data_IF_729055234185
#
_entry.id   IF_729055234185
#
_cell.length_a   1.000
_cell.length_b   1.000
_cell.length_c   1.000
_cell.angle_alpha   90.00
_cell.angle_beta   90.00
_cell.angle_gamma   90.00
#
_symmetry.space_group_name_H-M   'P 1'
#
loop_
_entity.id
_entity.type
_entity.pdbx_description
1 polymer ?
#
# COMPACT_ATOMS: atom_id res chain seq x y z
N UNK A 1 -39.39 5.17 -4.68
CA UNK A 1 -38.73 4.05 -5.60
C UNK A 1 -37.17 3.70 -4.80
N UNK A 2 -36.92 2.19 -4.96
CA UNK A 2 -36.14 1.28 -3.87
C UNK A 2 -34.36 2.07 -4.69
N UNK A 3 -33.88 2.67 -4.14
CA UNK A 3 -32.19 2.85 -4.21
C UNK A 3 -31.38 1.62 -5.13
N UNK A 4 -30.92 2.23 -5.96
CA UNK A 4 -29.91 1.00 -6.84
C UNK A 4 -28.90 1.32 -6.56
N UNK A 5 -28.20 2.15 -6.26
CA UNK A 5 -27.12 2.46 -5.78
C UNK A 5 -26.70 3.34 -4.38
N UNK A 6 -26.21 3.74 -3.81
CA UNK A 6 -25.39 4.58 -3.08
C UNK A 6 -24.22 5.73 -3.45
N UNK A 7 -24.45 6.86 -3.58
CA UNK A 7 -24.06 7.89 -3.93
C UNK A 7 -22.93 8.39 -2.78
N UNK A 8 -21.85 8.61 -2.82
CA UNK A 8 -21.41 9.88 -1.99
C UNK A 8 -21.19 11.03 -2.10
N UNK A 9 -21.70 11.69 -1.04
CA UNK A 9 -22.14 13.34 -1.28
C UNK A 9 -21.16 13.97 -1.80
N UNK A 10 -19.74 13.75 -1.08
CA UNK A 10 -18.60 14.36 -0.89
C UNK A 10 -17.82 13.90 -2.33
N UNK A 11 -18.15 13.17 -2.78
CA UNK A 11 -17.07 13.08 -4.13
C UNK A 11 -17.78 12.41 -5.45
N UNK A 12 -18.99 12.28 -5.10
CA UNK A 12 -20.17 11.69 -5.95
C UNK A 12 -20.24 10.32 -6.51
N UNK A 13 -19.17 9.72 -5.98
CA UNK A 13 -18.96 8.13 -6.43
C UNK A 13 -20.37 7.26 -6.01
N UNK A 14 -20.80 6.49 -7.24
CA UNK A 14 -21.60 5.54 -7.33
C UNK A 14 -21.65 4.22 -6.76
N UNK A 15 -21.63 3.66 -5.71
CA UNK A 15 -21.31 2.03 -4.98
C UNK A 15 -23.04 1.47 -5.01
N UNK A 16 -22.28 0.09 -5.57
CA UNK A 16 -23.50 -0.67 -5.89
C UNK A 16 -23.94 -1.45 -4.55
N UNK A 17 -23.14 -1.50 -3.02
CA UNK A 17 -23.90 -2.07 -2.35
C UNK A 17 -23.04 -1.53 -1.03
N UNK A 18 -23.54 -2.06 -0.17
CA UNK A 18 -23.29 -1.28 1.71
C UNK A 18 -21.62 -1.46 1.57
N UNK A 19 -21.63 -2.47 1.24
CA UNK A 19 -19.80 -3.02 2.16
C UNK A 19 -19.22 -1.86 1.00
N UNK A 20 -19.53 -2.01 -0.29
CA UNK A 20 -18.39 -1.22 -1.15
C UNK A 20 -18.60 0.43 -0.45
N UNK A 21 -19.93 0.55 0.23
CA UNK A 21 -19.89 2.09 0.88
C UNK A 21 -18.95 2.35 1.83
N UNK A 22 -18.90 0.97 2.78
CA UNK A 22 -18.42 1.11 3.58
C UNK A 22 -16.17 0.67 3.74
N UNK A 23 -16.17 0.18 2.75
CA UNK A 23 -14.76 0.07 2.08
C UNK A 23 -14.36 1.70 1.44
N UNK A 24 -15.17 2.70 1.12
CA UNK A 24 -15.25 3.33 0.36
C UNK A 24 -15.16 4.97 1.24
N UNK A 25 -15.67 4.57 3.00
CA UNK A 25 -15.41 5.10 3.48
C UNK A 25 -13.96 4.84 3.94
N UNK A 26 -14.01 3.91 4.23
CA UNK A 26 -12.59 3.67 5.06
C UNK A 26 -11.31 4.15 4.27
N UNK A 27 -11.18 3.91 2.88
CA UNK A 27 -10.05 4.67 2.03
C UNK A 27 -10.22 5.85 1.89
N UNK A 28 -11.28 6.84 1.83
CA UNK A 28 -11.48 7.99 1.76
C UNK A 28 -12.14 8.93 2.74
N UNK A 29 -12.06 8.01 4.03
CA UNK A 29 -12.84 8.84 4.86
C UNK A 29 -13.80 9.70 4.60
N UNK A 30 -14.51 9.92 3.31
CA UNK A 30 -15.58 10.12 3.23
C UNK A 30 -17.15 9.48 4.47
N UNK A 31 -18.20 10.31 4.46
CA UNK A 31 -19.37 9.95 5.63
C UNK A 31 -20.64 9.98 5.15
N UNK A 32 -20.79 11.08 4.10
CA UNK A 32 -22.00 11.43 3.53
C UNK A 32 -22.75 10.31 2.39
N UNK A 33 -23.84 9.51 2.47
CA UNK A 33 -23.88 9.02 1.09
C UNK A 33 -25.16 9.08 1.43
N UNK A 34 -25.67 8.64 0.46
CA UNK A 34 -27.65 9.06 -0.22
C UNK A 34 -27.38 8.26 -0.92
N UNK A 35 -28.96 7.54 -0.80
CA UNK A 35 -29.55 6.48 -2.07
C UNK A 35 -29.91 7.22 -3.36
N UNK A 36 -29.11 6.59 -4.22
CA UNK A 36 -29.63 7.32 -5.75
C UNK A 36 -30.32 6.11 -6.40
N UNK A 37 -31.01 6.76 -7.33
CA UNK A 37 -31.77 5.48 -8.38
C UNK A 37 -30.71 5.26 -9.92
N UNK A 38 -29.85 5.85 -9.77
CA UNK A 38 -28.94 5.88 -10.66
C UNK A 38 -28.27 4.26 -10.43
N UNK A 39 -28.07 3.44 -11.65
CA UNK A 39 -27.31 2.48 -11.48
C UNK A 39 -25.87 2.20 -12.13
N UNK A 40 -25.25 2.10 -11.24
CA UNK A 40 -23.52 1.92 -11.48
C UNK A 40 -23.47 1.12 -12.94
N UNK A 41 -22.49 1.79 -13.55
CA UNK A 41 -22.33 1.18 -15.03
C UNK A 41 -21.42 -0.23 -14.98
N UNK A 42 -21.98 -1.38 -15.49
CA UNK A 42 -20.46 -2.20 -15.64
C UNK A 42 -20.36 -2.85 -17.25
N UNK A 43 -19.89 -2.43 -17.53
CA UNK A 43 -19.53 -2.89 -18.57
C UNK A 43 -18.55 -4.09 -18.95
N UNK A 44 -18.57 -5.17 -19.35
CA UNK A 44 -17.67 -6.18 -19.54
C UNK A 44 -16.89 -6.45 -20.60
N UNK A 45 -15.67 -6.25 -20.64
CA UNK A 45 -14.96 -6.99 -21.47
C UNK A 45 -14.90 -7.85 -22.30
N UNK A 46 -15.20 -8.32 -23.38
CA UNK A 46 -15.54 -9.74 -24.25
C UNK A 46 -14.12 -10.50 -24.03
N UNK A 47 -12.99 -10.01 -24.22
CA UNK A 47 -11.79 -10.55 -24.43
C UNK A 47 -11.47 -11.17 -23.15
N UNK A 48 -11.33 -10.46 -21.73
CA UNK A 48 -10.85 -10.85 -20.62
C UNK A 48 -11.45 -10.73 -19.77
N UNK A 49 -13.25 -10.68 -19.78
CA UNK A 49 -13.95 -10.86 -18.72
C UNK A 49 -14.36 -9.33 -17.59
N UNK A 50 -13.05 -8.17 -17.82
CA UNK A 50 -12.71 -7.59 -16.99
C UNK A 50 -13.75 -6.40 -17.12
N UNK A 51 -14.98 -6.18 -15.69
CA UNK A 51 -15.65 -5.33 -15.30
C UNK A 51 -15.50 -3.60 -14.97
N UNK A 52 -15.62 -2.72 -16.18
CA UNK A 52 -15.20 -1.45 -16.21
C UNK A 52 -16.84 -0.70 -15.72
N UNK A 53 -16.31 0.05 -14.69
CA UNK A 53 -17.55 1.27 -13.63
C UNK A 53 -17.59 2.27 -14.58
N UNK A 54 -16.97 2.77 -15.82
CA UNK A 54 -17.43 4.12 -16.33
C UNK A 54 -16.80 3.88 -17.94
N UNK A 55 -17.20 4.88 -18.06
CA UNK A 55 -16.94 4.92 -19.58
C UNK A 55 -15.24 5.45 -20.04
N UNK A 56 -14.50 6.09 -18.84
CA UNK A 56 -13.24 6.42 -18.86
C UNK A 56 -12.20 5.15 -18.34
N UNK A 57 -12.99 4.76 -17.72
CA UNK A 57 -11.99 3.14 -17.50
C UNK A 57 -12.61 1.98 -18.37
N UNK A 58 -13.36 1.84 -18.99
CA UNK A 58 -14.01 1.09 -20.29
C UNK A 58 -12.19 1.79 -21.93
N UNK A 59 -12.67 3.09 -21.77
CA UNK A 59 -11.72 3.89 -22.67
C UNK A 59 -10.10 3.22 -22.25
N UNK A 60 -9.89 3.54 -20.62
CA UNK A 60 -8.31 3.20 -20.55
C UNK A 60 -8.04 1.81 -20.36
N UNK A 61 -8.71 1.00 -20.27
CA UNK A 61 -8.76 -0.48 -20.13
C UNK A 61 -8.48 -0.93 -22.18
N UNK A 62 -9.17 -0.22 -22.91
CA UNK A 62 -9.25 -0.15 -24.46
C UNK A 62 -7.48 0.17 -24.63
N UNK A 63 -6.82 1.26 -24.23
CA UNK A 63 -5.32 1.77 -24.36
C UNK A 63 -4.77 0.90 -23.82
N UNK A 64 -5.04 0.57 -22.86
CA UNK A 64 -3.62 -0.68 -22.08
C UNK A 64 -3.69 -1.76 -22.35
N UNK A 65 -4.94 -2.36 -23.02
CA UNK A 65 -4.87 -4.07 -23.28
C UNK A 65 -5.32 -4.10 -24.39
N UNK A 66 -5.63 -2.67 -25.32
CA UNK A 66 -5.57 -3.49 -27.14
C UNK A 66 -7.25 -3.62 -27.14
N UNK A 67 -8.07 -4.28 -26.00
CA UNK A 67 -9.08 -4.85 -26.18
C UNK A 67 -10.52 -3.92 -26.27
N UNK A 68 -11.36 -3.95 -27.48
CA UNK A 68 -12.27 -2.90 -27.86
C UNK A 68 -13.83 -2.80 -27.25
N UNK A 69 -13.67 -4.77 -27.27
CA UNK A 69 -15.21 -5.05 -27.17
C UNK A 69 -15.29 -4.96 -25.87
N UNK A 70 -16.82 -4.02 -25.30
CA UNK A 70 -17.99 -4.78 -24.13
C UNK A 70 -18.96 -4.92 -24.54
N UNK A 71 -19.51 -5.14 -23.60
CA UNK A 71 -20.89 -6.09 -23.04
C UNK A 71 -21.38 -4.77 -21.89
N UNK A 72 -22.69 -4.44 -21.93
CA UNK A 72 -23.47 -3.81 -21.03
C UNK A 72 -24.27 -4.75 -20.34
N UNK A 73 -23.49 -5.22 -18.69
CA UNK A 73 -24.52 -6.16 -18.00
C UNK A 73 -25.07 -5.43 -16.53
N UNK A 74 -25.20 -4.03 -17.27
CA UNK A 74 -25.52 -2.87 -16.13
C UNK A 74 -26.95 -3.71 -15.27
N UNK A 75 -27.50 -3.80 -16.05
CA UNK A 75 -29.04 -4.58 -15.84
C UNK A 75 -29.03 -6.22 -14.43
N UNK A 76 -28.16 -6.79 -15.31
CA UNK A 76 -28.13 -7.83 -14.26
C UNK A 76 -27.47 -7.71 -12.89
N UNK A 77 -26.80 -6.62 -12.51
CA UNK A 77 -26.11 -6.26 -11.41
C UNK A 77 -26.61 -5.24 -10.83
N UNK A 78 -28.03 -5.16 -11.35
CA UNK A 78 -29.37 -4.23 -10.60
C UNK A 78 -29.87 -5.24 -9.73
N UNK A 79 -29.70 -5.43 -8.62
CA UNK A 79 -30.33 -5.53 -7.32
C UNK A 79 -30.47 -5.15 -6.64
N UNK A 80 -31.95 -4.73 -6.13
CA UNK A 80 -32.09 -3.61 -4.83
C UNK A 80 -31.53 -4.26 -3.38
N UNK A 81 -30.56 -2.51 -2.86
CA UNK A 81 -30.18 -2.63 -2.16
C UNK A 81 -31.11 -3.41 -0.46
N UNK A 82 -30.88 -4.37 -0.30
CA UNK A 82 -31.24 -4.96 1.32
C UNK A 82 -30.78 -4.60 2.59
N UNK A 83 -31.26 -3.86 3.31
CA UNK A 83 -30.47 -3.62 4.54
C UNK A 83 -30.31 -4.43 5.41
N UNK A 84 -31.29 -5.63 5.89
CA UNK A 84 -31.10 -5.82 6.88
C UNK A 84 -30.35 -7.76 7.15
N UNK A 85 -29.74 -7.38 7.64
CA UNK A 85 -28.78 -8.73 8.23
C UNK A 85 -29.57 -9.80 8.62
N UNK A 86 -29.51 -11.26 8.37
CA UNK A 86 -29.96 -12.15 9.07
C UNK A 86 -29.41 -12.72 10.38
N UNK A 87 -29.87 -12.69 11.68
CA UNK A 87 -29.45 -12.91 13.11
C UNK A 87 -29.85 -14.34 12.83
N UNK A 88 -28.85 -15.37 12.83
CA UNK A 88 -29.28 -16.73 13.45
C UNK A 88 -29.49 -17.45 14.82
N UNK A 89 -29.98 -17.47 14.62
CA UNK A 89 -30.91 -18.28 16.13
C UNK A 89 -29.95 -20.16 16.52
N UNK A 90 -30.12 -20.15 17.36
CA UNK A 90 -29.71 -21.29 18.30
C UNK A 90 -30.34 -22.52 17.74
N UNK A 91 -29.69 -23.67 17.97
CA UNK A 91 -29.97 -24.93 17.71
C UNK A 91 -29.39 -25.94 19.02
N UNK A 92 -29.68 -26.28 19.95
CA UNK A 92 -29.91 -27.29 21.20
C UNK A 92 -29.44 -28.56 20.25
N UNK A 93 -29.13 -29.59 20.74
CA UNK A 93 -28.82 -30.91 20.71
C UNK A 93 -28.55 -31.91 21.88
N UNK A 94 -29.00 -32.87 22.58
CA UNK A 94 -28.85 -33.41 23.75
C UNK A 94 -28.01 -34.54 23.69
N UNK A 95 -27.23 -34.64 24.97
CA UNK A 95 -27.01 -35.97 25.83
C UNK A 95 -26.23 -37.18 24.82
N UNK A 96 -24.70 -37.35 25.63
CA UNK A 96 -24.70 -39.18 26.35
C UNK A 96 -23.98 -39.35 26.81
N UNK A 97 -23.73 -39.09 28.02
CA UNK A 97 -23.37 -40.46 29.61
C UNK A 97 -21.86 -40.82 29.03
N UNK A 98 -21.67 -40.84 30.22
CA UNK A 98 -20.90 -42.25 30.89
C UNK A 98 -20.07 -41.81 31.59
N UNK A 99 -19.65 -42.00 33.35
CA UNK A 99 -19.42 -42.67 34.23
C UNK A 99 -17.58 -42.25 34.38
N UNK A 100 -17.40 -41.89 35.78
CA UNK A 100 -17.36 -42.31 36.87
C UNK A 100 -15.23 -42.43 37.13
N UNK A 101 -15.10 -41.98 38.08
CA UNK A 101 -13.90 -42.20 39.11
C UNK A 101 -12.81 -41.02 39.71
N UNK A 102 -13.03 -41.08 40.94
CA UNK A 102 -12.54 -40.39 42.13
C UNK A 102 -11.31 -40.49 42.32
N UNK A 103 -10.42 -39.34 42.29
CA UNK A 103 -8.65 -39.39 42.80
C UNK A 103 -8.24 -38.05 43.21
N UNK A 104 -8.06 -37.90 44.25
CA UNK A 104 -7.10 -36.61 44.99
C UNK A 104 -5.76 -36.82 44.41
N UNK A 105 -5.19 -35.70 44.48
CA UNK A 105 -3.61 -35.16 44.66
C UNK A 105 -2.56 -34.64 43.42
N UNK A 106 -2.52 -33.35 43.27
CA UNK A 106 -1.47 -32.79 42.89
C UNK A 106 -0.76 -32.55 41.67
N UNK A 107 -0.75 -32.10 40.57
CA UNK A 107 -0.13 -31.99 39.46
C UNK A 107 -1.05 -30.69 38.63
N UNK A 108 -0.13 -29.24 38.17
CA UNK A 108 -1.24 -28.47 38.14
C UNK A 108 -1.47 -28.34 36.65
N UNK A 109 -2.51 -28.58 36.10
CA UNK A 109 -2.97 -28.81 34.87
C UNK A 109 -2.89 -27.97 34.20
N UNK A 110 -1.29 -27.95 33.22
CA UNK A 110 -1.51 -26.98 32.09
C UNK A 110 -2.74 -27.05 30.82
N UNK A 111 -3.79 -26.13 31.10
CA UNK A 111 -4.32 -25.94 29.91
C UNK A 111 -4.34 -25.73 28.54
N UNK A 112 -4.53 -25.83 27.63
CA UNK A 112 -4.49 -24.69 26.02
C UNK A 112 -5.62 -24.04 26.39
N UNK A 113 -4.92 -22.63 26.34
CA UNK A 113 -5.97 -21.46 25.91
C UNK A 113 -7.36 -21.64 25.33
N UNK A 114 -8.39 -20.97 26.29
CA UNK A 114 -9.84 -20.92 25.26
C UNK A 114 -10.09 -20.26 23.87
N UNK A 115 -9.37 -20.65 23.05
CA UNK A 115 -9.53 -19.88 21.73
C UNK A 115 -10.88 -20.71 20.84
N UNK A 116 -11.17 -19.52 20.07
CA UNK A 116 -12.25 -19.88 19.19
C UNK A 116 -12.13 -21.10 18.03
N UNK A 117 -13.09 -21.97 18.62
CA UNK A 117 -12.94 -23.12 17.25
C UNK A 117 -12.79 -23.18 16.11
N UNK A 118 -13.97 -22.37 15.86
CA UNK A 118 -14.07 -21.63 14.22
C UNK A 118 -13.35 -21.29 13.62
N UNK A 119 -12.04 -20.36 13.87
CA UNK A 119 -11.29 -19.55 13.59
C UNK A 119 -9.78 -20.91 13.37
N UNK A 120 -10.00 -21.57 15.24
CA UNK A 120 -8.78 -22.13 14.83
C UNK A 120 -8.53 -23.34 13.62
N UNK A 121 -10.01 -23.84 13.41
CA UNK A 121 -9.88 -24.92 12.48
C UNK A 121 -9.59 -24.20 11.18
N UNK A 122 -9.71 -23.29 11.24
CA UNK A 122 -9.59 -22.11 9.34
C UNK A 122 -8.13 -21.79 9.43
N UNK A 123 -7.63 -21.79 10.44
CA UNK A 123 -6.07 -21.03 10.43
C UNK A 123 -5.03 -22.61 10.34
N UNK A 124 -6.02 -23.82 11.12
CA UNK A 124 -5.08 -24.96 10.89
C UNK A 124 -5.67 -26.03 9.32
N UNK A 125 -6.70 -25.21 8.70
CA UNK A 125 -6.98 -25.59 7.07
C UNK A 125 -6.16 -24.92 6.06
N UNK A 126 -5.67 -23.46 6.98
CA UNK A 126 -4.43 -22.58 5.71
C UNK A 126 -3.25 -23.19 6.12
N UNK A 127 -2.98 -24.05 6.60
CA UNK A 127 -2.00 -24.99 7.40
C UNK A 127 -0.79 -24.49 7.86
N UNK A 128 -1.76 -23.40 9.08
CA UNK A 128 -0.51 -23.43 10.23
C UNK A 128 -0.45 -24.21 11.57
N UNK A 129 0.69 -24.31 12.13
CA UNK A 129 0.43 -25.60 13.43
C UNK A 129 -0.50 -24.93 13.98
N UNK A 130 -1.15 -25.66 14.78
CA UNK A 130 -2.52 -25.73 16.12
C UNK A 130 -1.40 -24.91 16.99
N UNK A 131 -0.29 -24.78 17.64
CA UNK A 131 0.44 -24.31 18.44
C UNK A 131 0.70 -22.79 18.05
N UNK A 132 1.00 -22.45 16.84
CA UNK A 132 0.92 -21.39 16.41
C UNK A 132 -0.57 -20.87 15.97
N UNK A 133 -1.05 -20.79 15.78
CA UNK A 133 -2.66 -20.87 15.58
C UNK A 133 -3.22 -20.57 17.12
N UNK A 134 -3.12 -21.10 18.21
CA UNK A 134 -3.58 -20.78 19.14
C UNK A 134 -2.76 -19.62 19.77
N UNK A 135 -1.82 -19.69 19.56
CA UNK A 135 -0.79 -18.46 20.18
C UNK A 135 -1.17 -17.21 19.70
N UNK A 136 -1.11 -16.83 18.19
CA UNK A 136 -1.75 -16.44 17.72
C UNK A 136 -2.70 -15.71 17.92
N UNK A 137 -3.55 -16.65 17.74
CA UNK A 137 -5.30 -16.22 18.97
C UNK A 137 -5.49 -15.63 19.72
N UNK A 138 -4.64 -16.55 21.20
CA UNK A 138 -4.52 -15.48 22.28
C UNK A 138 -3.94 -14.62 22.28
N UNK A 139 -2.63 -13.53 21.69
CA UNK A 139 -2.11 -12.85 21.64
C UNK A 139 -3.60 -11.70 20.84
N UNK A 140 -3.59 -12.18 19.38
CA UNK A 140 -4.94 -11.39 18.62
C UNK A 140 -5.67 -11.45 19.60
N UNK A 141 -6.29 -12.03 21.03
CA UNK A 141 -6.94 -11.81 21.53
C UNK A 141 -8.77 -11.91 21.59
N UNK A 142 -8.49 -13.48 20.20
CA UNK A 142 -9.60 -13.75 19.81
C UNK A 142 -10.45 -12.69 18.41
N UNK A 143 -9.93 -11.83 18.38
CA UNK A 143 -10.49 -10.37 17.83
C UNK A 143 -11.45 -11.05 16.45
N UNK A 144 -10.12 -11.49 15.49
CA UNK A 144 -10.68 -12.05 14.17
C UNK A 144 -9.82 -12.84 13.12
N UNK A 145 -10.25 -14.15 12.26
CA UNK A 145 -8.96 -14.83 11.55
C UNK A 145 -8.10 -13.63 10.86
N UNK A 146 -8.08 -12.77 10.30
CA UNK A 146 -7.21 -11.58 10.21
C UNK A 146 -5.98 -11.04 11.02
N UNK A 147 -6.87 -10.98 12.13
CA UNK A 147 -6.00 -10.11 13.25
C UNK A 147 -5.24 -11.43 13.53
N UNK A 148 -5.35 -12.30 13.70
CA UNK A 148 -4.43 -14.18 14.15
C UNK A 148 -3.31 -14.21 13.04
N UNK A 149 -3.97 -14.01 11.64
CA UNK A 149 -3.23 -14.05 10.61
C UNK A 149 -1.61 -13.05 10.36
N UNK A 150 -2.55 -11.66 10.68
CA UNK A 150 -1.32 -10.63 10.91
C UNK A 150 -0.59 -11.01 12.20
N UNK A 151 -0.87 -11.13 12.98
CA UNK A 151 0.01 -11.84 13.98
C UNK A 151 0.95 -12.82 14.02
N UNK A 152 0.76 -14.17 13.20
CA UNK A 152 1.63 -14.99 12.67
C UNK A 152 2.31 -14.59 11.67
N UNK A 153 2.26 -13.50 10.83
CA UNK A 153 3.41 -12.71 9.92
C UNK A 153 4.15 -11.81 10.84
N UNK A 154 3.73 -10.86 11.58
CA UNK A 154 4.52 -10.24 12.33
C UNK A 154 5.84 -11.30 13.30
N UNK A 155 5.52 -12.20 13.69
CA UNK A 155 6.08 -13.22 14.31
C UNK A 155 6.62 -14.34 13.92
N UNK A 156 6.48 -14.66 12.55
CA UNK A 156 6.53 -15.96 11.57
C UNK A 156 8.10 -16.52 12.22
N UNK A 157 9.23 -15.52 11.99
CA UNK A 157 10.69 -15.84 12.47
C UNK A 157 10.87 -16.13 13.81
N UNK A 158 10.19 -16.33 14.90
CA UNK A 158 10.69 -16.24 16.30
C UNK A 158 10.79 -17.45 16.51
N UNK A 159 11.66 -17.97 16.85
CA UNK A 159 12.06 -19.25 17.21
C UNK A 159 11.14 -20.21 17.87
N UNK A 160 10.32 -19.67 18.85
CA UNK A 160 9.40 -20.43 19.74
C UNK A 160 7.77 -19.94 19.31
N UNK A 161 7.71 -19.52 18.22
CA UNK A 161 6.29 -19.12 17.39
C UNK A 161 5.70 -20.46 16.91
N UNK A 162 6.75 -21.97 16.97
CA UNK A 162 5.38 -22.95 17.10
C UNK A 162 5.39 -23.70 18.80
N UNK A 163 5.89 -23.43 19.15
CA UNK A 163 6.00 -23.50 20.98
C UNK A 163 4.70 -23.41 21.47
N UNK A 164 3.89 -24.61 21.93
CA UNK A 164 2.69 -24.42 22.29
C UNK A 164 2.11 -23.32 23.77
N UNK A 165 1.74 -22.44 23.91
CA UNK A 165 1.71 -21.43 24.98
C UNK A 165 0.84 -22.36 26.25
N UNK A 166 1.94 -22.05 27.09
CA UNK A 166 1.27 -22.55 28.61
C UNK A 166 0.99 -21.30 29.17
N UNK A 167 -0.57 -21.35 29.69
CA UNK A 167 -1.08 -20.14 30.26
C UNK A 167 -1.60 -21.03 31.68
N UNK A 168 -0.71 -21.17 33.28
CA UNK A 168 -1.75 -21.18 33.98
C UNK A 168 -3.09 -21.49 34.07
N UNK A 169 -4.49 -22.43 34.29
CA UNK A 169 -5.71 -22.21 34.27
C UNK A 169 -6.71 -21.03 35.06
N UNK A 170 -6.13 -20.36 35.32
CA UNK A 170 -6.99 -18.97 35.70
C UNK A 170 -6.53 -17.74 35.49
N UNK A 171 -6.17 -17.08 34.57
CA UNK A 171 -6.58 -15.92 34.08
C UNK A 171 -8.69 -15.28 33.91
N UNK A 172 -8.81 -15.67 34.61
CA UNK A 172 -10.08 -14.95 34.81
C UNK A 172 -10.27 -15.24 36.32
N UNK A 173 -10.42 -14.27 37.20
CA UNK A 173 -10.05 -13.66 38.24
C UNK A 173 -8.54 -14.22 38.68
N UNK A 174 -7.41 -13.76 38.86
CA UNK A 174 -5.96 -13.15 39.49
C UNK A 174 -6.24 -12.18 40.37
N UNK A 175 -5.68 -12.06 41.63
CA UNK A 175 -5.80 -10.89 42.65
C UNK A 175 -4.84 -9.70 41.38
N UNK A 176 -5.45 -8.51 41.19
CA UNK A 176 -4.32 -7.42 40.27
C UNK A 176 -3.32 -7.65 40.48
N UNK A 177 -2.10 -7.88 39.65
CA UNK A 177 -0.53 -7.54 39.73
C UNK A 177 -1.02 -6.30 40.42
N UNK A 178 0.00 -5.63 40.93
CA UNK A 178 0.22 -4.79 42.35
C UNK A 178 0.36 -3.55 41.21
N UNK A 179 -1.12 -3.11 41.61
CA UNK A 179 -1.33 -1.83 40.40
C UNK A 179 -0.06 -0.53 40.71
N UNK A 180 1.10 -0.75 39.42
CA UNK A 180 1.53 0.84 39.51
C UNK A 180 0.54 1.42 39.68
N UNK A 181 1.01 2.50 41.12
CA UNK A 181 0.17 3.35 41.62
C UNK A 181 -0.16 4.48 40.32
N UNK A 182 -1.46 4.87 40.67
CA UNK A 182 -2.00 5.48 39.61
C UNK A 182 -1.58 6.96 39.24
N UNK A 183 -0.17 7.23 40.09
CA UNK A 183 0.41 8.49 39.82
C UNK A 183 1.56 8.16 38.84
N UNK A 184 2.42 6.95 39.39
CA UNK A 184 3.61 6.29 38.35
C UNK A 184 2.81 6.00 36.38
N UNK A 185 1.92 5.33 36.52
CA UNK A 185 1.30 5.24 35.65
C UNK A 185 0.81 6.31 34.37
N UNK A 186 0.55 7.49 34.80
CA UNK A 186 0.60 8.94 34.11
C UNK A 186 1.60 9.40 34.45
N UNK A 187 2.94 9.16 35.22
CA UNK A 187 4.20 9.43 34.75
C UNK A 187 4.75 8.93 33.66
N UNK A 188 5.08 7.82 33.29
CA UNK A 188 5.43 7.13 32.38
C UNK A 188 4.70 6.84 30.84
N UNK A 189 3.30 7.59 30.94
CA UNK A 189 2.75 7.68 29.77
C UNK A 189 2.83 9.82 29.37
N UNK A 190 3.17 10.09 30.26
CA UNK A 190 3.42 11.86 30.26
C UNK A 190 5.12 11.36 29.44
N UNK A 191 5.79 10.82 29.71
CA UNK A 191 7.13 10.50 29.53
C UNK A 191 7.25 10.15 27.98
N UNK A 192 6.23 9.20 27.94
CA UNK A 192 6.06 8.82 26.57
C UNK A 192 5.40 9.56 25.48
N UNK A 193 4.33 10.28 25.96
CA UNK A 193 3.98 11.34 25.02
C UNK A 193 5.27 12.19 24.66
N UNK A 194 5.90 13.21 25.64
CA UNK A 194 7.22 13.93 25.87
C UNK A 194 8.26 13.44 24.51
N UNK A 195 8.41 12.19 24.65
CA UNK A 195 9.27 11.33 23.83
C UNK A 195 8.81 11.16 22.04
N UNK A 196 7.82 10.98 22.53
CA UNK A 196 6.89 11.04 21.28
C UNK A 196 6.97 12.86 20.58
N UNK A 197 6.76 13.64 21.01
CA UNK A 197 6.95 14.80 20.96
C UNK A 197 7.86 15.61 20.29
N UNK A 198 9.31 14.73 21.33
CA UNK A 198 10.69 14.84 20.69
C UNK A 198 11.38 14.12 19.87
N UNK A 199 10.91 13.13 19.67
CA UNK A 199 10.91 12.43 18.41
C UNK A 199 10.61 13.30 16.57
N UNK A 200 9.17 13.68 17.25
CA UNK A 200 8.79 14.21 16.11
C UNK A 200 9.80 15.87 15.45
N UNK A 201 9.64 16.36 16.69
CA UNK A 201 10.52 17.60 16.22
C UNK A 201 11.97 17.43 15.98
N UNK A 202 12.75 16.44 16.37
CA UNK A 202 13.70 15.90 15.55
C UNK A 202 13.91 15.69 14.02
N UNK A 203 12.95 14.70 13.75
CA UNK A 203 12.33 14.45 12.88
C UNK A 203 12.20 15.31 11.68
N UNK A 204 11.21 16.42 12.19
CA UNK A 204 10.89 17.49 11.42
C UNK A 204 12.35 18.39 11.02
N UNK A 205 13.11 18.49 12.21
CA UNK A 205 14.45 19.13 11.48
C UNK A 205 15.13 18.54 11.04
N UNK A 206 15.10 17.44 10.74
CA UNK A 206 15.90 16.24 9.96
C UNK A 206 15.52 16.79 8.35
N UNK A 207 13.95 16.53 8.34
CA UNK A 207 13.72 17.04 7.01
C UNK A 207 13.71 18.59 6.53
N UNK A 208 13.17 19.13 7.31
CA UNK A 208 13.63 20.99 7.03
C UNK A 208 15.21 20.82 6.61
N UNK A 209 16.15 20.37 7.05
CA UNK A 209 17.89 20.15 6.74
C UNK A 209 18.19 19.75 5.68
N UNK A 210 17.20 18.42 5.17
CA UNK A 210 17.01 17.75 4.19
C UNK A 210 16.16 18.62 2.84
N UNK A 211 14.82 19.73 3.19
CA UNK A 211 14.93 20.33 1.88
C UNK A 211 15.67 20.75 1.62
N UNK A 212 15.95 21.99 2.70
CA UNK A 212 17.04 22.86 2.27
C UNK A 212 18.55 22.97 1.56
N UNK A 213 18.94 21.33 2.18
CA UNK A 213 20.18 20.75 1.59
C UNK A 213 19.74 20.47 0.23
N UNK A 214 18.34 20.06 -0.59
CA UNK A 214 17.63 19.85 -1.56
C UNK A 214 17.50 21.30 -2.24
N UNK A 215 17.08 22.26 -2.13
CA UNK A 215 17.18 23.48 -2.65
C UNK A 215 18.81 24.21 -3.37
N UNK A 216 19.61 23.78 -2.19
CA UNK A 216 20.74 24.02 -2.40
C UNK A 216 21.51 23.50 -3.56
N UNK A 217 21.10 21.90 -3.43
CA UNK A 217 22.22 21.54 -4.61
C UNK A 217 21.28 21.85 -5.78
N UNK A 218 19.96 21.87 -6.09
CA UNK A 218 19.27 21.98 -7.58
C UNK A 218 19.42 23.63 -7.77
N UNK A 219 20.03 24.21 -7.11
CA UNK A 219 20.52 25.82 -7.16
C UNK A 219 21.79 25.48 -8.07
N UNK A 220 22.55 25.00 -6.91
CA UNK A 220 24.18 24.93 -7.64
C UNK A 220 23.93 23.91 -9.44
N UNK A 221 23.43 23.16 -9.00
CA UNK A 221 23.16 22.66 -10.33
C UNK A 221 22.50 23.44 -11.41
N UNK A 222 21.68 24.28 -11.80
CA UNK A 222 20.95 24.88 -12.07
C UNK A 222 22.01 25.98 -12.55
N UNK A 223 22.86 26.40 -11.84
CA UNK A 223 23.82 27.82 -12.04
C UNK A 223 25.43 27.13 -12.47
N UNK A 224 25.47 25.70 -12.44
CA UNK A 224 26.73 25.09 -13.28
C UNK A 224 25.84 24.79 -14.68
N UNK A 225 24.35 24.38 -15.09
CA UNK A 225 24.04 24.09 -16.32
C UNK A 225 24.26 25.28 -16.90
N UNK A 226 23.97 26.44 -16.34
CA UNK A 226 24.02 27.69 -17.19
C UNK A 226 25.71 27.94 -17.53
N UNK A 227 26.50 28.02 -16.59
CA UNK A 227 27.86 28.11 -16.84
C UNK A 227 28.31 27.01 -17.82
N UNK A 228 27.76 25.62 -17.90
CA UNK A 228 28.23 25.15 -19.03
C UNK A 228 27.13 25.75 -20.91
N UNK A 229 26.54 26.28 -20.28
CA UNK A 229 25.58 27.02 -21.38
C UNK A 229 26.21 27.50 -22.39
N UNK A 230 26.61 28.54 -21.38
CA UNK A 230 27.72 29.70 -21.94
C UNK A 230 28.71 29.85 -22.34
N UNK A 231 29.71 28.60 -21.46
CA UNK A 231 30.82 28.21 -22.24
C UNK A 231 30.43 27.80 -23.26
N UNK A 232 29.49 26.71 -23.38
CA UNK A 232 29.44 26.36 -25.05
C UNK A 232 28.97 26.97 -26.17
N UNK A 233 28.05 28.23 -25.45
CA UNK A 233 27.95 29.25 -26.58
C UNK A 233 29.79 29.93 -27.07
N UNK A 234 29.72 30.98 -25.91
CA UNK A 234 31.22 31.14 -25.96
C UNK A 234 32.39 30.09 -26.75
N UNK A 235 32.39 28.96 -27.12
CA UNK A 235 32.89 27.97 -27.90
C UNK A 235 32.56 28.02 -29.30
N UNK A 236 31.07 27.98 -29.46
CA UNK A 236 30.52 27.95 -31.09
C UNK A 236 30.69 29.96 -31.21
N UNK A 237 30.24 30.77 -30.67
CA UNK A 237 31.33 31.93 -31.38
C UNK A 237 32.26 31.91 -31.59
N UNK A 238 33.30 31.20 -30.65
CA UNK A 238 35.28 30.97 -31.24
C UNK A 238 35.51 30.16 -32.09
N UNK A 239 34.59 29.54 -32.44
CA UNK A 239 34.45 28.03 -33.52
C UNK A 239 33.99 29.45 -35.30
N UNK A 240 33.15 30.29 -34.47
CA UNK A 240 32.54 31.15 -35.95
C UNK A 240 31.48 30.95 -36.13
N UNK A 241 30.43 30.16 -35.46
CA UNK A 241 29.27 30.14 -35.54
C UNK A 241 27.90 31.00 -35.14
N UNK A 242 27.38 31.48 -35.71
CA UNK A 242 26.26 32.36 -35.87
C UNK A 242 24.92 31.79 -35.35
N UNK A 243 23.87 32.26 -34.77
CA UNK A 243 22.49 31.80 -34.38
C UNK A 243 22.14 32.62 -35.90
N UNK A 244 21.14 31.93 -36.41
CA UNK A 244 20.16 32.40 -37.23
C UNK A 244 19.01 32.40 -36.52
N UNK A 245 17.88 33.96 -37.05
CA UNK A 245 17.03 34.28 -36.55
C UNK A 245 15.66 33.40 -35.93
N UNK A 246 15.50 33.35 -34.82
CA UNK A 246 14.99 32.08 -33.70
C UNK A 246 15.65 30.89 -33.51
N UNK A 247 16.65 31.32 -33.57
CA UNK A 247 17.94 30.29 -32.49
C UNK A 247 17.95 28.97 -32.56
N UNK A 248 17.23 28.68 -33.50
CA UNK A 248 16.74 26.90 -33.32
C UNK A 248 17.93 26.59 -34.55
N UNK A 249 19.11 27.00 -35.38
CA UNK A 249 19.52 26.59 -36.04
C UNK A 249 20.93 27.81 -36.12
N UNK A 250 22.13 27.02 -35.95
CA UNK A 250 23.76 27.42 -36.08
C UNK A 250 24.30 27.58 -37.52
N UNK A 251 24.56 28.65 -38.07
CA UNK A 251 25.11 28.49 -39.33
C UNK A 251 26.60 29.13 -39.37
N UNK A 252 27.71 28.67 -39.96
CA UNK A 252 28.59 29.10 -40.29
C UNK A 252 29.10 29.79 -41.54
N UNK A 253 29.36 31.35 -41.70
CA UNK A 253 30.11 31.96 -42.51
C UNK A 253 30.68 30.95 -43.40
N UNK A 254 30.70 31.15 -45.00
CA UNK A 254 31.33 30.28 -45.74
C UNK A 254 32.80 30.69 -45.64
N UNK A 255 32.48 32.30 -45.37
CA UNK A 255 33.77 33.30 -45.72
C UNK A 255 35.19 32.62 -44.21
N UNK A 256 34.21 32.68 -43.19
CA UNK A 256 34.92 32.13 -41.81
C UNK A 256 35.36 30.32 -41.64
N UNK A 257 35.02 29.61 -42.90
CA UNK A 257 35.44 28.31 -42.73
C UNK A 257 36.84 28.33 -43.90
N UNK A 258 37.90 28.01 -42.56
CA UNK A 258 39.31 27.45 -43.18
C UNK A 258 38.82 25.90 -43.79
N UNK A 259 39.25 25.85 -45.58
CA UNK A 259 38.95 24.22 -45.91
C UNK A 259 39.78 23.35 -45.59
N UNK A 260 40.93 23.58 -44.96
CA UNK A 260 42.26 22.96 -44.79
C UNK A 260 41.90 22.21 -43.02
N UNK A 261 41.76 23.46 -42.31
CA UNK A 261 41.14 23.06 -41.02
C UNK A 261 40.05 22.07 -40.98
N UNK A 262 39.12 22.37 -41.85
CA UNK A 262 37.92 21.35 -41.97
C UNK A 262 38.06 19.41 -42.59
N UNK A 263 39.29 19.96 -43.50
CA UNK A 263 39.60 18.56 -44.23
C UNK A 263 40.95 17.65 -43.30
N UNK A 264 41.55 18.40 -42.62
CA UNK A 264 42.02 17.44 -41.28
C UNK A 264 41.03 17.40 -40.50
N UNK A 265 40.13 17.80 -39.75
CA UNK A 265 39.30 17.52 -38.37
C UNK A 265 38.41 15.89 -39.67
N UNK A 266 38.06 16.33 -40.80
CA UNK A 266 37.40 15.17 -41.13
C UNK A 266 38.42 13.67 -41.42
N UNK A 267 39.59 14.10 -42.00
CA UNK A 267 40.50 13.03 -41.38
C UNK A 267 40.94 12.13 -40.53
N UNK A 268 40.80 13.02 -39.70
CA UNK A 268 41.31 12.23 -37.94
C UNK A 268 39.45 11.65 -37.58
N UNK A 269 38.85 12.24 -37.84
CA UNK A 269 37.43 11.64 -37.27
C UNK A 269 36.99 10.27 -37.87
N UNK A 270 37.61 10.38 -39.63
CA UNK A 270 37.74 9.15 -40.01
C UNK A 270 38.60 8.26 -39.97
N UNK A 271 39.61 8.56 -39.10
CA UNK A 271 40.86 7.73 -38.84
C UNK A 271 40.21 7.07 -37.50
N UNK A 272 39.35 7.81 -36.77
CA UNK A 272 39.06 7.34 -35.58
C UNK A 272 37.67 6.61 -35.41
N UNK A 273 36.61 7.03 -36.71
CA UNK A 273 35.47 5.98 -36.77
C UNK A 273 35.78 4.80 -37.60
N UNK A 274 37.27 4.44 -38.41
CA UNK A 274 37.38 3.29 -39.09
C UNK A 274 39.09 2.38 -38.03
N UNK A 275 38.85 3.48 -36.90
CA UNK A 275 39.54 2.09 -35.69
C UNK A 275 39.03 1.52 -35.12
N UNK A 276 39.73 0.28 -35.72
CA UNK A 276 38.89 -1.24 -35.17
C UNK A 276 38.86 -1.06 -33.15
N UNK A 277 40.04 -0.05 -32.46
CA UNK A 277 40.06 0.16 -31.68
C UNK A 277 39.20 1.33 -30.72
N UNK A 278 38.48 2.05 -31.79
CA UNK A 278 37.99 3.38 -31.39
C UNK A 278 37.04 3.41 -30.05
N UNK A 279 36.58 1.98 -29.52
CA UNK A 279 35.05 1.99 -28.52
C UNK A 279 35.95 0.83 -27.40
N UNK A 280 37.51 0.39 -27.18
CA UNK A 280 37.76 -0.68 -26.28
C UNK A 280 38.70 -0.16 -25.18
N UNK A 281 38.76 0.79 -25.07
CA UNK A 281 39.64 1.89 -24.16
C UNK A 281 38.70 2.33 -23.14
#
# INVERSE_FOLDING_TARGET
MAGVSLKCGDCGALLKSVEEAQEHAELTSHSNFAESTEAVLNLVCTTCSKPCRSKTESDLHTKRTGHTEFVDKTMETVKPISLEAPKAAAMEIDNIDGSSGSGDASEVEMVVPGVDKNILEELEGMGFPKARATRALHYSGNASLEAAVNWVVEHENDPDVDEMPKVPANSNSGPPKPALTPEEVKIKAQELRERARKKKEEEEKRMEREREKERIRIGKELLEAKRIEEDNERKRLLCGFEKMEGGEFLFLPRDKIDPAVINSAGTELNSAINNPFFGVL
#
